data_IF_725465494131
#
_entry.id   IF_725465494131
#
_cell.length_a   1.000
_cell.length_b   1.000
_cell.length_c   1.000
_cell.angle_alpha   90.00
_cell.angle_beta   90.00
_cell.angle_gamma   90.00
#
_symmetry.space_group_name_H-M   'P 1'
#
loop_
_entity.id
_entity.type
_entity.pdbx_description
1 polymer ?
#
# COMPACT_ATOMS: atom_id res chain seq x y z
N UNK A 1 23.80 8.60 -26.80
CA UNK A 1 22.11 8.70 -26.19
C UNK A 1 21.55 7.37 -26.11
N UNK A 2 21.28 7.01 -25.24
CA UNK A 2 20.58 5.64 -25.80
C UNK A 2 19.15 5.85 -26.17
N UNK A 3 18.57 4.97 -26.97
CA UNK A 3 17.34 4.80 -27.87
C UNK A 3 16.56 3.95 -26.94
N UNK A 4 15.61 3.83 -26.43
CA UNK A 4 14.07 2.92 -25.89
C UNK A 4 12.72 2.96 -26.34
N UNK A 5 12.22 2.02 -26.53
CA UNK A 5 10.70 1.89 -26.87
C UNK A 5 10.43 1.48 -25.31
N UNK A 6 9.57 2.29 -24.77
CA UNK A 6 8.63 2.02 -23.70
C UNK A 6 7.16 1.62 -24.01
N UNK A 7 7.02 0.61 -23.03
CA UNK A 7 5.54 0.03 -23.39
C UNK A 7 4.99 0.50 -21.99
N UNK A 8 3.56 1.23 -22.17
CA UNK A 8 3.00 2.03 -20.96
C UNK A 8 1.45 1.23 -21.04
N UNK A 9 0.79 1.45 -19.38
CA UNK A 9 -0.11 1.01 -19.34
C UNK A 9 -1.10 1.73 -19.51
N UNK A 10 -2.83 1.56 -19.37
CA UNK A 10 -3.62 2.31 -19.91
C UNK A 10 -4.02 4.05 -19.04
N UNK A 11 -3.41 4.19 -17.78
CA UNK A 11 -3.07 4.93 -17.12
C UNK A 11 -1.45 5.54 -17.51
N UNK A 12 -0.61 5.01 -18.34
CA UNK A 12 0.32 6.26 -19.00
C UNK A 12 1.91 5.14 -17.83
N UNK A 13 1.54 4.41 -17.30
CA UNK A 13 2.36 4.00 -16.17
C UNK A 13 3.27 2.85 -17.08
N UNK A 14 4.65 3.23 -17.10
CA UNK A 14 5.63 2.20 -17.67
C UNK A 14 5.70 0.92 -17.38
N UNK A 15 5.19 0.09 -17.98
CA UNK A 15 5.29 -1.13 -18.01
C UNK A 15 6.60 -1.65 -17.74
N UNK A 16 7.69 -1.80 -19.09
CA UNK A 16 8.76 -1.96 -18.84
C UNK A 16 9.90 -0.65 -20.34
N UNK A 17 10.80 -0.76 -20.62
CA UNK A 17 11.77 -0.29 -21.14
C UNK A 17 12.58 -1.05 -22.24
N UNK A 18 12.28 -1.38 -23.52
CA UNK A 18 13.21 -2.34 -24.07
C UNK A 18 14.08 -1.05 -25.35
N UNK A 19 15.83 -1.52 -24.99
CA UNK A 19 16.67 -0.59 -24.75
C UNK A 19 17.05 -1.41 -26.84
N UNK A 20 17.47 -0.06 -27.39
CA UNK A 20 17.54 -0.75 -28.58
C UNK A 20 19.47 -0.78 -28.72
N UNK A 21 19.95 -1.91 -29.46
CA UNK A 21 21.55 -2.08 -29.37
C UNK A 21 21.18 -3.75 -28.47
N UNK A 22 20.58 -3.94 -27.68
CA UNK A 22 20.21 -4.90 -26.64
C UNK A 22 18.90 -6.03 -26.94
N UNK A 23 17.78 -5.24 -27.19
CA UNK A 23 16.91 -6.00 -27.47
C UNK A 23 16.65 -6.72 -28.92
N UNK A 24 16.81 -5.84 -29.45
CA UNK A 24 16.85 -5.58 -31.25
C UNK A 24 17.84 -4.70 -31.60
N UNK A 25 17.87 -4.53 -32.84
CA UNK A 25 18.94 -3.73 -33.68
C UNK A 25 19.06 -2.52 -34.42
N UNK A 26 16.89 -2.52 -34.34
CA UNK A 26 16.62 -1.64 -34.96
C UNK A 26 15.45 -0.83 -34.08
N UNK A 27 14.44 0.41 -34.32
CA UNK A 27 13.36 0.99 -33.45
C UNK A 27 12.18 -0.28 -34.15
N UNK A 28 11.81 -0.40 -35.07
CA UNK A 28 10.85 -0.93 -35.75
C UNK A 28 10.87 -2.52 -35.68
N UNK A 29 11.77 -3.12 -35.25
CA UNK A 29 11.74 -4.25 -34.44
C UNK A 29 11.55 -4.17 -33.02
N UNK A 30 11.86 -3.35 -32.39
CA UNK A 30 11.59 -3.24 -31.15
C UNK A 30 9.99 -3.35 -30.64
N UNK A 31 9.81 -1.69 -31.73
CA UNK A 31 7.91 -1.80 -31.59
C UNK A 31 7.27 -3.30 -31.72
N UNK A 32 7.50 -3.90 -32.75
CA UNK A 32 6.85 -4.95 -33.02
C UNK A 32 6.81 -6.11 -32.00
N UNK A 33 8.25 -5.81 -31.37
CA UNK A 33 8.23 -6.86 -30.07
C UNK A 33 7.55 -6.38 -29.00
N UNK A 34 7.37 -5.29 -28.61
CA UNK A 34 6.56 -4.35 -27.67
C UNK A 34 4.77 -5.15 -28.30
N UNK A 35 4.35 -4.74 -29.19
CA UNK A 35 3.15 -4.75 -29.49
C UNK A 35 2.86 -6.47 -29.67
N UNK A 36 3.66 -7.53 -29.75
CA UNK A 36 3.28 -8.72 -30.12
C UNK A 36 3.35 -9.28 -28.11
N UNK A 37 4.18 -8.84 -27.58
CA UNK A 37 4.34 -9.08 -26.41
C UNK A 37 3.16 -9.06 -25.36
N UNK A 38 3.37 -7.09 -25.69
CA UNK A 38 2.44 -6.34 -24.89
C UNK A 38 1.00 -6.06 -25.30
N UNK A 39 -0.20 -6.59 -25.80
CA UNK A 39 -1.26 -6.49 -26.52
C UNK A 39 -1.80 -5.39 -25.64
N UNK A 40 -2.67 -4.66 -26.26
CA UNK A 40 -3.68 -2.99 -25.65
C UNK A 40 -2.59 -2.66 -24.85
N UNK A 41 -1.68 -2.48 -25.13
CA UNK A 41 -0.43 -1.21 -24.52
C UNK A 41 -0.31 -0.08 -25.30
N UNK A 42 -0.37 0.79 -24.79
CA UNK A 42 1.16 2.13 -25.59
C UNK A 42 2.04 2.00 -25.61
N UNK A 43 2.87 2.56 -26.83
CA UNK A 43 4.15 1.93 -27.22
C UNK A 43 4.49 3.38 -27.93
N UNK A 44 5.97 3.97 -27.09
CA UNK A 44 6.40 5.18 -27.79
C UNK A 44 7.89 4.89 -27.63
N UNK A 45 8.56 6.13 -28.42
CA UNK A 45 9.99 5.97 -28.90
C UNK A 45 10.31 7.18 -27.93
N UNK A 46 11.54 6.69 -27.02
CA UNK A 46 12.34 7.93 -26.66
C UNK A 46 13.41 7.57 -26.15
N UNK A 47 14.44 9.00 -24.94
CA UNK A 47 15.45 8.66 -24.75
C UNK A 47 16.21 8.41 -23.46
N UNK A 48 17.20 8.61 -22.80
CA UNK A 48 17.72 8.26 -21.80
C UNK A 48 16.69 9.72 -20.69
N UNK A 49 16.36 10.30 -21.46
CA UNK A 49 16.20 11.12 -20.73
C UNK A 49 14.37 11.02 -19.75
N UNK A 50 14.12 10.40 -21.15
CA UNK A 50 12.14 9.70 -20.84
C UNK A 50 12.72 8.88 -19.99
N UNK A 51 13.23 7.87 -19.88
CA UNK A 51 13.63 6.87 -19.30
C UNK A 51 13.97 7.19 -17.52
N UNK A 52 14.81 8.53 -17.31
CA UNK A 52 14.87 9.04 -15.94
C UNK A 52 13.93 9.40 -15.49
N UNK A 53 12.83 9.80 -16.32
CA UNK A 53 11.25 10.56 -15.81
C UNK A 53 10.49 9.49 -15.19
N UNK A 54 10.59 8.06 -15.91
CA UNK A 54 10.09 6.92 -15.54
C UNK A 54 10.31 6.23 -14.44
N UNK A 55 11.69 6.47 -14.18
CA UNK A 55 12.36 6.15 -12.82
C UNK A 55 12.29 6.95 -11.67
N UNK A 56 11.92 8.07 -11.97
CA UNK A 56 11.13 8.99 -10.53
C UNK A 56 9.93 8.66 -10.73
N UNK A 57 9.45 7.87 -10.90
CA UNK A 57 7.50 7.25 -10.72
C UNK A 57 7.08 8.41 -11.28
N UNK A 58 7.19 8.98 -12.12
CA UNK A 58 5.79 9.79 -13.01
C UNK A 58 5.25 8.58 -14.34
N UNK A 59 3.87 9.22 -14.91
CA UNK A 59 3.57 8.47 -15.88
C UNK A 59 3.32 9.38 -17.05
N UNK A 60 3.70 9.01 -18.40
CA UNK A 60 3.39 9.96 -19.29
C UNK A 60 1.84 9.70 -20.21
N UNK A 61 1.40 10.55 -20.25
CA UNK A 61 0.28 10.98 -21.08
C UNK A 61 0.08 12.33 -21.63
N UNK A 62 -0.79 12.10 -22.95
CA UNK A 62 -1.10 13.45 -23.70
C UNK A 62 0.66 13.77 -23.81
N UNK A 63 1.29 13.47 -24.30
CA UNK A 63 2.36 13.87 -24.49
C UNK A 63 3.89 14.32 -23.30
N UNK A 64 2.76 14.74 -21.82
CA UNK A 64 3.04 15.26 -21.02
C UNK A 64 4.25 13.85 -19.73
N UNK A 65 4.93 14.14 -18.95
CA UNK A 65 4.61 13.41 -17.86
C UNK A 65 4.50 13.94 -16.71
N UNK A 66 3.62 13.10 -15.82
CA UNK A 66 3.12 13.55 -14.40
C UNK A 66 3.22 12.72 -13.67
N UNK A 67 3.08 13.76 -12.35
CA UNK A 67 2.95 12.57 -10.86
C UNK A 67 1.86 11.52 -11.41
N UNK A 68 2.66 10.33 -10.65
CA UNK A 68 1.50 10.06 -10.21
C UNK A 68 0.83 9.94 -8.96
N UNK A 69 -0.15 10.22 -8.88
CA UNK A 69 -0.68 10.73 -7.52
C UNK A 69 -0.91 8.92 -6.51
N UNK A 70 0.23 8.60 -5.91
CA UNK A 70 -0.71 7.61 -4.87
C UNK A 70 -1.63 7.72 -4.78
N UNK A 71 -2.61 6.47 -5.31
CA UNK A 71 -3.70 5.90 -4.76
C UNK A 71 -3.68 6.31 -3.12
N UNK A 72 -4.27 7.77 -2.68
CA UNK A 72 -4.02 8.26 -1.19
C UNK A 72 -5.45 6.56 -0.61
N UNK A 73 -5.12 6.06 0.54
CA UNK A 73 -6.44 4.80 0.91
C UNK A 73 -7.14 6.03 0.84
N UNK A 74 -8.82 5.29 0.45
CA UNK A 74 -10.00 5.67 0.44
C UNK A 74 -10.24 6.16 1.90
N UNK A 75 -11.30 7.49 2.38
CA UNK A 75 -11.73 8.05 3.74
C UNK A 75 -12.01 6.82 4.37
N UNK A 76 -12.69 5.44 3.42
CA UNK A 76 -13.07 4.27 4.51
C UNK A 76 -11.78 3.79 4.90
N UNK A 77 -10.96 3.69 4.31
CA UNK A 77 -9.22 2.40 4.54
C UNK A 77 -8.74 3.07 5.48
N UNK A 78 -8.55 4.52 5.27
CA UNK A 78 -8.24 5.41 6.45
C UNK A 78 -8.72 4.88 7.81
N UNK A 79 -10.07 5.70 7.51
CA UNK A 79 -11.05 5.34 8.73
C UNK A 79 -10.92 3.60 9.56
N UNK A 80 -10.64 2.31 8.64
CA UNK A 80 -10.41 1.54 8.84
C UNK A 80 -8.86 0.93 9.54
N UNK A 81 -8.01 1.84 9.05
CA UNK A 81 -6.55 1.39 9.58
C UNK A 81 -6.33 2.17 10.93
N UNK A 82 -7.16 3.59 11.50
CA UNK A 82 -7.03 4.06 12.48
C UNK A 82 -7.78 3.00 13.32
N UNK A 83 -9.30 3.23 13.11
CA UNK A 83 -9.22 1.84 14.12
C UNK A 83 -8.81 0.19 14.18
N UNK A 84 -8.48 0.07 13.21
CA UNK A 84 -7.37 -1.15 13.20
C UNK A 84 -5.77 -0.73 14.08
N UNK A 85 -4.93 0.15 14.54
CA UNK A 85 -4.22 0.85 15.28
C UNK A 85 -4.54 1.14 16.80
N UNK A 86 -6.22 1.77 16.64
CA UNK A 86 -6.72 2.03 18.43
C UNK A 86 -6.70 0.62 18.68
N UNK A 87 -7.64 -0.63 18.38
CA UNK A 87 -7.59 -1.75 18.36
C UNK A 87 -6.11 -2.46 19.17
N UNK A 88 -4.84 -2.24 17.94
CA UNK A 88 -3.60 -2.61 18.15
C UNK A 88 -3.28 -2.23 19.44
N UNK A 89 -3.91 -0.81 20.04
CA UNK A 89 -2.85 -0.15 21.40
C UNK A 89 -3.57 -0.50 22.41
N UNK A 90 -4.91 -1.59 22.73
CA UNK A 90 -5.59 -2.04 23.83
C UNK A 90 -4.96 -3.58 23.66
N UNK A 91 -4.25 -4.24 22.50
CA UNK A 91 -4.66 -5.64 22.47
C UNK A 91 -3.49 -6.25 24.04
N UNK A 92 -2.42 -5.67 24.04
CA UNK A 92 -1.78 -6.19 25.59
C UNK A 92 -2.08 -5.96 25.92
N UNK A 93 -3.09 -5.14 26.34
CA UNK A 93 -3.37 -4.55 27.87
C UNK A 93 -4.72 -5.61 27.68
N UNK A 94 -5.26 -5.95 26.74
CA UNK A 94 -6.81 -6.63 27.02
C UNK A 94 -6.21 -8.44 27.24
N UNK A 95 -4.93 -8.59 27.06
CA UNK A 95 -4.33 -9.68 26.78
C UNK A 95 -4.30 -10.04 28.53
N UNK A 96 -3.21 -9.07 28.65
CA UNK A 96 -2.90 -8.93 30.73
C UNK A 96 -3.70 -8.89 31.44
N UNK A 97 -5.22 -8.46 31.17
CA UNK A 97 -6.09 -8.60 32.10
C UNK A 97 -6.96 -10.13 32.07
N UNK A 98 -6.91 -10.62 30.52
CA UNK A 98 -7.38 -11.75 30.74
C UNK A 98 -6.74 -13.12 31.38
N UNK A 99 -5.22 -12.89 31.39
CA UNK A 99 -4.17 -13.77 32.32
C UNK A 99 -4.25 -13.19 33.28
N UNK A 100 -4.45 -12.54 34.22
CA UNK A 100 -4.65 -11.98 35.21
C UNK A 100 -5.73 -12.64 35.71
N UNK A 101 -6.83 -12.35 35.15
CA UNK A 101 -8.09 -12.92 35.30
C UNK A 101 -7.98 -14.57 35.64
N UNK A 102 -7.70 -15.00 35.03
CA UNK A 102 -7.10 -16.74 34.68
C UNK A 102 -6.75 -16.53 36.56
N UNK A 103 -5.74 -16.31 36.13
CA UNK A 103 -5.15 -16.82 37.53
C UNK A 103 -5.79 -16.37 39.24
N UNK A 104 -6.16 -15.35 38.66
CA UNK A 104 -6.88 -14.33 40.56
C UNK A 104 -7.94 -15.97 40.08
N UNK A 105 -8.69 -16.37 39.76
CA UNK A 105 -10.20 -17.59 38.99
C UNK A 105 -9.42 -18.71 39.54
N UNK A 106 -7.85 -18.99 38.97
CA UNK A 106 -7.58 -20.24 40.25
C UNK A 106 -7.47 -19.99 41.49
N UNK A 107 -6.73 -19.37 42.03
CA UNK A 107 -6.65 -19.03 43.26
C UNK A 107 -7.67 -18.41 44.02
N UNK A 108 -9.04 -18.89 43.81
CA UNK A 108 -10.51 -18.18 44.16
C UNK A 108 -10.08 -16.92 44.41
N UNK A 109 -9.20 -15.62 44.22
CA UNK A 109 -9.04 -14.48 44.66
C UNK A 109 -10.52 -13.56 43.76
N UNK A 110 -11.66 -13.66 44.75
CA UNK A 110 -12.89 -13.24 44.12
C UNK A 110 -12.55 -11.27 44.15
N UNK A 111 -11.61 -10.95 45.20
CA UNK A 111 -11.39 -9.59 44.89
C UNK A 111 -10.62 -8.68 44.44
N UNK A 112 -9.89 -9.87 43.67
CA UNK A 112 -8.81 -9.61 42.37
C UNK A 112 -9.68 -9.67 41.24
N UNK A 113 -10.32 -10.51 41.50
CA UNK A 113 -11.47 -10.87 39.52
C UNK A 113 -12.74 -9.69 39.51
N UNK A 114 -12.88 -9.02 40.64
CA UNK A 114 -13.76 -8.15 40.34
C UNK A 114 -12.81 -6.73 40.50
N UNK A 115 -12.03 -6.66 40.84
CA UNK A 115 -11.02 -5.58 40.62
C UNK A 115 -10.77 -5.66 39.13
N UNK A 116 -9.97 -6.75 38.54
CA UNK A 116 -9.87 -6.66 37.39
C UNK A 116 -10.85 -6.33 36.32
N UNK A 117 -11.79 -6.90 36.69
CA UNK A 117 -13.10 -6.75 36.03
C UNK A 117 -13.56 -5.42 35.51
N UNK A 118 -13.58 -4.90 36.40
CA UNK A 118 -13.81 -3.13 36.07
C UNK A 118 -12.81 -2.73 35.53
N UNK A 119 -11.41 -2.66 36.32
CA UNK A 119 -10.44 -2.20 34.93
C UNK A 119 -10.31 -2.55 33.61
N UNK A 120 -11.02 -4.14 32.98
CA UNK A 120 -10.96 -4.09 31.89
C UNK A 120 -12.21 -3.55 31.11
N UNK A 121 -13.65 -3.62 31.70
CA UNK A 121 -14.51 -2.27 31.37
C UNK A 121 -14.30 -0.87 31.25
N UNK A 122 -13.43 -0.42 32.14
CA UNK A 122 -13.35 1.43 32.03
C UNK A 122 -12.84 1.29 30.75
N UNK A 123 -10.93 0.51 30.50
CA UNK A 123 -10.62 0.52 29.46
C UNK A 123 -11.09 0.15 28.06
N UNK A 124 -12.10 -0.97 27.53
CA UNK A 124 -13.08 -1.09 27.12
C UNK A 124 -14.10 -0.07 26.35
N UNK A 125 -14.75 0.86 27.31
CA UNK A 125 -15.30 1.89 27.28
C UNK A 125 -14.40 2.92 26.22
N UNK A 126 -13.09 3.19 27.07
CA UNK A 126 -12.13 4.25 26.35
C UNK A 126 -11.91 3.98 24.86
N UNK A 127 -11.34 2.55 24.71
CA UNK A 127 -11.34 2.17 23.27
C UNK A 127 -12.35 2.54 22.50
N UNK A 128 -13.40 1.48 23.04
CA UNK A 128 -14.93 2.40 22.04
C UNK A 128 -15.39 3.62 21.66
N UNK A 129 -15.07 4.31 22.88
CA UNK A 129 -15.32 6.38 22.76
C UNK A 129 -13.90 6.66 21.41
N UNK A 130 -12.68 5.97 21.67
CA UNK A 130 -11.41 6.34 21.02
C UNK A 130 -12.11 6.09 19.13
N UNK A 131 -12.70 4.50 18.80
CA UNK A 131 -12.60 4.20 17.79
C UNK A 131 -14.36 5.04 17.06
N UNK A 132 -14.91 5.55 17.93
CA UNK A 132 -16.34 6.20 17.51
C UNK A 132 -15.77 7.97 17.00
N UNK A 133 -14.74 8.27 17.51
CA UNK A 133 -13.65 9.42 17.10
C UNK A 133 -13.12 9.00 15.94
N UNK A 134 -12.86 8.07 15.33
CA UNK A 134 -11.90 7.86 14.35
C UNK A 134 -12.45 7.41 13.13
#
# INVERSE_FOLDING_TARGET
>A
MNEYVFVLDEKGVRITSLLLGVHADTIEELERLAHDEYKNCTVIVGDSTMQAEFLNNKAYKNGVFIEIEEEKPSLLEQKKQKIAQIKAKYNDKFTAYENALLRARLDDNDSQVKKLQELYRADKEKMIAEIKGA
#
